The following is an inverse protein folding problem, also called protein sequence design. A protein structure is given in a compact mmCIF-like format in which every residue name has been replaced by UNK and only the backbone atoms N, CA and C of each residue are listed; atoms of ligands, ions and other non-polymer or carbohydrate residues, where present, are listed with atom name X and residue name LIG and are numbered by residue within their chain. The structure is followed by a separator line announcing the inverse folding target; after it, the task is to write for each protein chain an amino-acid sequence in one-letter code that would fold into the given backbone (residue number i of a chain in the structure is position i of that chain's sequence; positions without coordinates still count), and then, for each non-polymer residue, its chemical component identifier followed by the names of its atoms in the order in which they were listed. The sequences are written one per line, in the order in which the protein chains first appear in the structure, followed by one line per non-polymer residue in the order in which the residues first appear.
data_IF_526206116460
#
_entry.id   IF_526206116460
#
_cell.length_a   1.000
_cell.length_b   1.000
_cell.length_c   1.000
_cell.angle_alpha   90.00
_cell.angle_beta   90.00
_cell.angle_gamma   90.00
#
_symmetry.space_group_name_H-M   'P 1'
#
loop_
_entity.id
_entity.type
_entity.pdbx_description
1 polymer ?
#
# COMPACT_ATOMS: atom_id res chain seq x y z
N UNK A 1 14.78 9.98 16.39
CA UNK A 1 14.76 10.85 17.35
C UNK A 1 13.31 11.20 17.31
N UNK A 2 13.01 11.62 18.27
CA UNK A 2 11.53 12.10 18.22
C UNK A 2 11.22 13.69 18.01
N UNK A 3 10.45 13.85 17.42
CA UNK A 3 9.89 15.40 17.26
C UNK A 3 8.51 15.95 17.77
N UNK A 4 8.67 16.71 18.27
CA UNK A 4 7.53 17.08 19.35
C UNK A 4 6.37 18.28 17.90
N UNK A 5 5.26 18.12 18.11
CA UNK A 5 4.64 18.85 17.45
C UNK A 5 3.16 19.12 18.05
N UNK A 6 3.55 20.35 18.21
CA UNK A 6 1.51 20.58 18.25
C UNK A 6 0.32 21.29 17.02
N UNK A 7 -0.58 20.11 17.21
CA UNK A 7 -1.32 20.40 16.39
C UNK A 7 -2.90 20.93 17.04
N UNK A 8 -3.79 21.14 15.70
CA UNK A 8 -5.02 22.24 16.04
C UNK A 8 -6.06 21.42 15.32
N UNK A 9 -6.72 20.52 16.23
CA UNK A 9 -8.06 19.83 16.07
C UNK A 9 -8.90 20.64 15.71
N UNK A 10 -9.95 20.19 14.67
CA UNK A 10 -11.39 20.45 14.85
C UNK A 10 -12.09 19.70 16.49
N UNK A 11 -13.51 20.24 16.81
CA UNK A 11 -14.05 19.49 18.00
C UNK A 11 -14.10 18.25 17.70
N UNK A 12 -14.83 17.68 16.42
CA UNK A 12 -14.86 16.39 15.48
C UNK A 12 -13.81 15.37 14.95
N UNK A 13 -12.49 15.83 15.12
CA UNK A 13 -11.45 15.57 14.91
C UNK A 13 -10.56 15.05 16.01
N UNK A 14 -10.88 16.02 16.50
CA UNK A 14 -10.60 15.47 18.83
C UNK A 14 -11.06 14.18 19.37
N UNK A 15 -12.74 14.53 19.22
CA UNK A 15 -13.49 13.39 19.73
C UNK A 15 -13.15 11.99 18.82
N UNK A 16 -13.05 12.01 17.63
CA UNK A 16 -12.27 10.62 16.69
C UNK A 16 -10.96 10.25 17.60
N UNK A 17 -9.84 11.08 17.60
CA UNK A 17 -8.76 11.03 18.47
C UNK A 17 -8.53 10.73 19.79
N UNK A 18 -10.40 11.26 20.85
CA UNK A 18 -10.13 10.36 21.61
C UNK A 18 -10.42 9.32 21.91
N UNK A 19 -11.38 8.32 20.88
CA UNK A 19 -11.80 7.47 20.55
C UNK A 19 -10.74 6.48 19.80
N UNK A 20 -9.85 6.53 19.51
CA UNK A 20 -8.74 5.92 18.77
C UNK A 20 -7.64 6.10 19.97
N UNK A 21 -7.54 6.81 20.85
CA UNK A 21 -6.54 6.99 22.01
C UNK A 21 -7.24 5.48 23.12
N UNK A 22 -8.07 5.34 22.70
CA UNK A 22 -9.27 4.03 24.03
C UNK A 22 -8.24 2.71 23.51
N UNK A 23 -7.56 2.50 22.60
CA UNK A 23 -6.89 1.47 22.49
C UNK A 23 -5.43 1.51 22.14
N UNK A 24 -4.97 3.09 22.46
CA UNK A 24 -3.25 3.69 22.32
C UNK A 24 -2.84 3.20 23.48
N UNK A 25 -1.41 3.04 24.14
CA UNK A 25 -0.96 3.52 24.93
C UNK A 25 -0.79 4.67 24.99
N UNK A 26 -1.14 5.78 24.17
CA UNK A 26 -0.90 7.15 24.50
C UNK A 26 -1.69 7.70 23.27
N UNK A 27 -2.10 8.97 23.32
CA UNK A 27 -2.52 9.81 22.14
C UNK A 27 -1.65 10.30 21.06
N UNK A 28 -0.52 10.56 21.83
CA UNK A 28 0.82 10.63 20.95
C UNK A 28 0.98 9.48 19.88
N UNK A 29 0.79 8.05 20.58
CA UNK A 29 0.73 6.24 19.69
C UNK A 29 -0.17 6.64 18.64
N UNK A 30 -1.98 7.00 19.12
CA UNK A 30 -2.89 7.07 18.49
C UNK A 30 -2.27 7.71 17.34
N UNK A 31 -2.32 9.29 16.86
CA UNK A 31 -1.69 9.99 16.10
C UNK A 31 -0.93 9.54 15.46
N UNK A 32 0.63 8.91 15.53
CA UNK A 32 1.41 8.37 15.33
C UNK A 32 1.13 7.33 14.26
N UNK A 33 0.25 6.03 14.94
CA UNK A 33 -0.63 5.27 13.93
C UNK A 33 -1.50 5.45 12.83
N UNK A 34 -2.26 6.37 13.16
CA UNK A 34 -3.20 7.64 12.06
C UNK A 34 -2.50 7.60 11.01
N UNK A 35 -1.04 8.24 11.32
CA UNK A 35 -0.71 8.88 10.46
C UNK A 35 -0.13 8.05 9.38
N UNK A 36 0.55 6.78 10.23
CA UNK A 36 1.37 5.82 9.53
C UNK A 36 0.18 4.62 8.63
N UNK A 37 -0.87 4.84 8.84
CA UNK A 37 -2.18 4.60 8.63
C UNK A 37 -2.56 5.08 7.06
N UNK A 38 -2.47 6.02 7.05
CA UNK A 38 -3.16 7.17 6.29
C UNK A 38 -1.85 7.39 5.15
N UNK A 39 -0.81 7.19 5.20
CA UNK A 39 0.30 7.33 4.46
C UNK A 39 0.36 5.73 3.76
N UNK A 40 0.46 4.51 4.28
CA UNK A 40 0.24 3.20 3.49
C UNK A 40 -1.07 3.18 3.05
N UNK A 41 -2.36 3.58 3.30
CA UNK A 41 -3.51 3.81 2.46
C UNK A 41 -3.02 4.63 1.17
N UNK A 42 -2.14 5.39 1.18
CA UNK A 42 -1.77 6.80 0.23
C UNK A 42 -0.93 5.67 -0.84
N UNK A 43 -0.04 5.18 -0.03
CA UNK A 43 0.43 4.66 -0.79
C UNK A 43 0.34 3.26 -2.00
N UNK A 44 -0.94 1.95 -1.48
CA UNK A 44 -1.91 1.61 -2.11
C UNK A 44 -3.12 2.04 -3.40
N UNK A 45 -3.29 3.25 -2.79
CA UNK A 45 -4.01 3.99 -4.14
C UNK A 45 -3.09 4.33 -4.89
N UNK A 46 -1.60 4.94 -5.02
CA UNK A 46 -0.83 5.46 -5.90
C UNK A 46 -0.38 3.88 -6.73
N UNK A 47 -0.44 2.91 -5.57
CA UNK A 47 0.20 1.45 -6.55
C UNK A 47 -0.84 1.29 -7.51
N UNK A 48 -1.85 1.20 -6.75
CA UNK A 48 -2.95 0.69 -7.61
C UNK A 48 -3.15 1.52 -9.28
N UNK A 49 -2.81 2.96 -8.85
CA UNK A 49 -3.59 4.05 -9.92
C UNK A 49 -2.21 3.39 -11.08
N UNK A 50 -1.04 3.46 -10.62
CA UNK A 50 0.27 3.08 -11.70
C UNK A 50 0.28 1.64 -12.31
N UNK A 51 -0.60 0.26 -11.22
CA UNK A 51 -1.01 -1.02 -12.18
C UNK A 51 -2.41 -0.22 -13.08
N UNK A 52 -2.86 0.47 -12.83
CA UNK A 52 -4.16 0.44 -14.11
C UNK A 52 -3.61 1.28 -15.36
N UNK A 53 -2.41 2.45 -15.26
CA UNK A 53 -2.12 3.15 -16.15
C UNK A 53 -1.02 1.76 -16.67
N UNK A 54 -0.18 1.36 -16.15
CA UNK A 54 0.39 0.58 -16.67
C UNK A 54 -0.20 -0.66 -17.90
N UNK A 55 -1.12 -0.91 -17.47
CA UNK A 55 -2.48 -2.32 -18.02
C UNK A 55 -3.03 -1.53 -19.16
N UNK A 56 -3.14 -0.16 -18.75
CA UNK A 56 -4.28 0.92 -19.82
C UNK A 56 -3.12 1.08 -21.00
N UNK A 57 -1.60 1.23 -20.98
CA UNK A 57 -1.15 1.42 -22.25
C UNK A 57 -0.29 0.13 -22.40
N UNK A 58 0.21 -0.74 -21.74
CA UNK A 58 0.57 -2.20 -22.37
C UNK A 58 -0.47 -3.23 -21.45
N UNK A 59 -1.58 -3.69 -22.35
CA UNK A 59 -1.85 -4.80 -21.67
C UNK A 59 -1.54 -6.13 -21.71
N UNK A 60 0.07 -6.42 -21.68
CA UNK A 60 0.87 -7.57 -20.99
C UNK A 60 1.76 -7.10 -20.26
N UNK A 61 1.29 -5.75 -19.67
CA UNK A 61 2.24 -5.59 -17.85
C UNK A 61 1.71 -6.83 -17.00
N UNK A 62 2.80 -7.29 -16.87
CA UNK A 62 4.18 -6.81 -16.34
C UNK A 62 5.08 -7.40 -17.22
N UNK A 63 4.76 -7.65 -18.28
CA UNK A 63 5.73 -8.26 -19.77
C UNK A 63 5.42 -7.24 -20.68
N UNK A 64 6.58 -6.92 -21.59
CA UNK A 64 6.58 -5.92 -23.12
C UNK A 64 5.86 -6.31 -23.51
N UNK A 65 5.56 -7.89 -23.77
CA UNK A 65 4.78 -7.96 -25.04
C UNK A 65 4.24 -9.66 -24.34
N UNK A 66 3.46 -10.57 -25.37
CA UNK A 66 2.94 -11.46 -25.50
C UNK A 66 3.57 -13.16 -25.42
N UNK A 67 4.98 -12.10 -26.81
CA UNK A 67 6.15 -13.45 -27.00
C UNK A 67 6.69 -13.68 -25.31
N UNK A 68 7.42 -12.46 -24.59
CA UNK A 68 7.47 -12.60 -23.53
C UNK A 68 6.88 -13.24 -22.52
N UNK A 69 5.42 -13.50 -22.35
CA UNK A 69 4.79 -13.38 -21.12
C UNK A 69 4.63 -15.40 -21.47
N UNK A 70 4.14 -15.62 -22.85
CA UNK A 70 4.58 -16.98 -23.42
C UNK A 70 5.71 -18.03 -22.96
N UNK A 71 6.77 -16.87 -22.78
CA UNK A 71 8.39 -18.04 -23.55
C UNK A 71 8.48 -18.51 -21.30
N UNK A 72 8.36 -17.36 -20.87
CA UNK A 72 8.17 -17.55 -19.04
C UNK A 72 6.89 -18.33 -18.66
N UNK A 73 6.20 -18.71 -19.10
CA UNK A 73 4.97 -19.68 -18.95
C UNK A 73 5.71 -20.90 -19.29
N UNK A 74 5.99 -20.80 -20.56
CA UNK A 74 6.71 -22.29 -20.78
C UNK A 74 8.10 -23.05 -19.96
N UNK A 75 8.58 -21.79 -19.59
CA UNK A 75 10.06 -22.66 -18.77
C UNK A 75 9.77 -22.49 -17.43
N UNK A 76 8.48 -21.71 -16.65
CA UNK A 76 7.61 -22.33 -15.04
C UNK A 76 7.27 -23.39 -15.51
N UNK A 77 6.71 -23.82 -16.46
CA UNK A 77 6.01 -25.07 -16.14
C UNK A 77 6.86 -26.52 -16.29
N UNK A 78 8.29 -25.57 -17.36
CA UNK A 78 9.37 -27.10 -17.09
C UNK A 78 9.91 -27.32 -15.57
N UNK A 79 9.71 -25.65 -15.16
CA UNK A 79 10.44 -26.31 -13.53
C UNK A 79 9.30 -27.09 -12.99
N UNK A 80 8.48 -26.84 -12.77
CA UNK A 80 7.08 -27.52 -12.50
C UNK A 80 7.22 -29.00 -12.29
N UNK A 81 6.85 -29.52 -13.99
CA UNK A 81 7.36 -30.71 -14.52
C UNK A 81 9.26 -31.45 -13.66
N UNK A 82 10.20 -30.99 -13.80
CA UNK A 82 11.19 -30.95 -13.22
C UNK A 82 10.86 -31.74 -11.63
N UNK A 83 10.36 -30.50 -10.82
CA UNK A 83 10.36 -30.83 -9.78
C UNK A 83 9.15 -31.78 -8.62
N UNK A 84 8.30 -32.54 -9.54
CA UNK A 84 7.38 -32.51 -9.49
C UNK A 84 7.88 -34.61 -9.45
#
# INVERSE_FOLDING_TARGET
MTHAMTVRLDDETFERLEELEKSAPSRSAAVVEAIRTAWERLQEEKLLQAYQAAVAESPSYPYENEQERATLRTRRNARQQANA
#
